data_IF_122903125919
#
_entry.id   IF_122903125919
#
_cell.length_a   1.000
_cell.length_b   1.000
_cell.length_c   1.000
_cell.angle_alpha   90.00
_cell.angle_beta   90.00
_cell.angle_gamma   90.00
#
_symmetry.space_group_name_H-M   'P 1'
#
loop_
_entity.id
_entity.type
_entity.pdbx_description
1 polymer ?
#
# COMPACT_ATOMS: atom_id res chain seq x y z
N UNK A 1 20.39 -43.85 -27.06
CA UNK A 1 20.03 -43.10 -25.92
C UNK A 1 20.71 -41.84 -25.48
N UNK A 2 19.95 -41.17 -24.92
CA UNK A 2 20.57 -39.46 -24.35
C UNK A 2 20.63 -38.43 -25.51
N UNK A 3 19.37 -38.28 -25.19
CA UNK A 3 19.58 -36.70 -25.98
C UNK A 3 18.13 -35.91 -25.30
N UNK A 4 18.12 -35.79 -24.22
CA UNK A 4 16.90 -35.24 -23.38
C UNK A 4 17.14 -34.89 -21.89
N UNK A 5 17.99 -33.80 -22.18
CA UNK A 5 18.54 -33.29 -20.68
C UNK A 5 19.05 -31.53 -20.76
N UNK A 6 18.49 -30.85 -22.09
CA UNK A 6 18.62 -29.21 -22.22
C UNK A 6 17.63 -28.64 -22.00
N UNK A 7 16.36 -28.86 -21.96
CA UNK A 7 15.68 -28.19 -21.57
C UNK A 7 14.85 -27.63 -20.09
N UNK A 8 15.28 -28.51 -19.22
CA UNK A 8 15.07 -27.98 -18.06
C UNK A 8 16.14 -27.18 -17.60
N UNK A 9 17.20 -27.16 -17.62
CA UNK A 9 18.19 -26.11 -17.78
C UNK A 9 18.06 -24.40 -18.00
N UNK A 10 17.51 -24.65 -19.21
CA UNK A 10 16.99 -23.28 -20.20
C UNK A 10 15.54 -22.67 -18.94
N UNK A 11 15.06 -23.59 -18.80
CA UNK A 11 13.45 -23.47 -17.87
C UNK A 11 13.81 -22.78 -16.50
N UNK A 12 15.25 -23.32 -15.75
CA UNK A 12 15.80 -23.02 -14.87
C UNK A 12 16.30 -21.56 -14.64
N UNK A 13 17.24 -21.42 -15.93
CA UNK A 13 18.12 -19.92 -15.86
C UNK A 13 17.05 -19.15 -16.67
N UNK A 14 16.24 -19.35 -17.25
CA UNK A 14 14.57 -18.11 -17.24
C UNK A 14 14.26 -17.98 -16.13
N UNK A 15 13.85 -18.77 -15.30
CA UNK A 15 12.85 -18.66 -14.01
C UNK A 15 14.02 -18.16 -12.98
N UNK A 16 15.70 -18.07 -12.97
CA UNK A 16 15.95 -17.41 -11.96
C UNK A 16 16.39 -15.95 -12.82
N UNK A 17 16.35 -15.82 -13.93
CA UNK A 17 16.72 -14.45 -14.82
C UNK A 17 15.50 -13.75 -14.54
N UNK A 18 13.97 -14.25 -14.44
CA UNK A 18 13.26 -13.52 -14.31
C UNK A 18 12.77 -13.18 -12.47
N UNK A 19 13.21 -13.89 -11.69
CA UNK A 19 13.48 -14.01 -10.51
C UNK A 19 14.59 -12.97 -10.13
N UNK A 20 15.46 -12.34 -10.88
CA UNK A 20 17.03 -11.50 -10.76
C UNK A 20 16.30 -10.05 -11.63
N UNK A 21 15.20 -10.33 -12.21
CA UNK A 21 14.55 -8.47 -12.60
C UNK A 21 14.21 -7.95 -11.36
N UNK A 22 15.03 -6.61 -10.66
CA UNK A 22 14.52 -5.59 -9.69
C UNK A 22 14.44 -6.21 -8.12
N UNK A 23 15.52 -7.46 -8.14
CA UNK A 23 15.95 -7.41 -6.44
C UNK A 23 17.08 -6.15 -5.88
N UNK A 24 16.92 -5.23 -6.56
CA UNK A 24 17.48 -3.87 -5.94
C UNK A 24 16.28 -3.70 -4.90
N UNK A 25 15.94 -4.05 -3.87
CA UNK A 25 15.63 -3.58 -2.89
C UNK A 25 15.21 -2.44 -2.63
N UNK A 26 14.36 -1.14 -2.44
CA UNK A 26 15.02 0.27 -2.57
C UNK A 26 14.88 0.21 -1.29
N UNK A 27 16.27 0.94 -0.82
CA UNK A 27 16.52 1.13 0.80
C UNK A 27 15.63 2.00 1.91
N UNK A 28 15.28 2.78 1.03
CA UNK A 28 13.99 3.94 1.77
C UNK A 28 12.96 2.55 2.24
N UNK A 29 11.92 2.46 1.32
CA UNK A 29 11.18 1.35 1.76
C UNK A 29 11.57 0.23 2.44
N UNK A 30 12.34 -0.11 2.74
CA UNK A 30 12.79 -1.40 3.56
C UNK A 30 13.31 -0.91 4.72
N UNK A 31 13.89 0.65 4.96
CA UNK A 31 13.86 1.57 6.16
C UNK A 31 12.86 2.02 6.29
N UNK A 32 11.58 2.64 5.81
CA UNK A 32 10.27 2.16 5.89
C UNK A 32 10.15 0.93 6.47
N UNK A 33 10.00 0.09 6.22
CA UNK A 33 9.21 -1.11 6.98
C UNK A 33 10.01 -2.10 7.89
N UNK A 34 10.95 -1.76 8.66
CA UNK A 34 11.94 -1.66 9.53
C UNK A 34 12.58 -3.31 8.85
N UNK A 35 12.89 -3.23 7.31
CA UNK A 35 13.29 -4.98 6.94
C UNK A 35 12.26 -5.89 6.75
N UNK A 36 11.22 -5.81 7.06
CA UNK A 36 9.77 -6.69 7.40
C UNK A 36 9.41 -6.72 5.72
N UNK A 37 9.25 -7.77 5.17
CA UNK A 37 7.94 -7.93 4.30
C UNK A 37 6.64 -7.01 4.08
N UNK A 38 6.68 -6.42 2.83
CA UNK A 38 5.67 -5.56 2.57
C UNK A 38 5.54 -6.08 0.53
N UNK A 39 4.05 -6.01 0.79
CA UNK A 39 3.99 -5.65 -1.45
C UNK A 39 3.57 -4.30 -1.68
N UNK A 40 4.06 -4.61 -3.10
CA UNK A 40 3.62 -3.23 -3.68
C UNK A 40 2.70 -3.62 -4.81
N UNK A 41 1.92 -2.59 -4.86
CA UNK A 41 0.81 -2.78 -6.18
C UNK A 41 0.92 -1.02 -6.94
N UNK A 42 0.84 -1.31 -8.08
CA UNK A 42 0.64 -0.34 -8.65
C UNK A 42 -0.63 0.28 -9.02
N UNK A 43 -1.32 1.62 -9.39
CA UNK A 43 -2.42 1.99 -9.32
C UNK A 43 -2.65 3.09 -10.05
N UNK A 44 -3.36 3.28 -11.21
CA UNK A 44 -3.38 4.70 -11.94
C UNK A 44 -4.86 5.69 -11.55
N UNK A 45 -4.15 6.67 -11.52
CA UNK A 45 -5.18 7.80 -11.62
C UNK A 45 -5.15 8.31 -12.92
N UNK A 46 -6.45 9.47 -12.93
CA UNK A 46 -6.82 9.75 -14.15
C UNK A 46 -5.47 10.85 -14.61
N UNK A 47 -4.98 11.42 -13.84
CA UNK A 47 -3.86 12.67 -13.71
C UNK A 47 -2.92 11.85 -13.98
N UNK A 48 -2.04 10.83 -12.92
CA UNK A 48 -1.03 10.35 -12.82
C UNK A 48 -1.29 8.53 -12.10
N UNK A 49 0.01 8.05 -12.40
CA UNK A 49 0.53 6.75 -11.86
C UNK A 49 0.92 7.44 -10.40
N UNK A 50 0.76 5.77 -9.56
CA UNK A 50 1.17 5.91 -8.38
C UNK A 50 1.21 4.28 -7.71
N UNK A 51 2.29 4.19 -6.81
CA UNK A 51 2.54 3.01 -5.94
C UNK A 51 1.91 3.33 -4.63
N UNK A 52 1.54 2.06 -4.30
CA UNK A 52 1.04 1.78 -2.92
C UNK A 52 1.97 0.44 -2.16
N UNK A 53 2.57 0.45 -1.37
CA UNK A 53 3.51 -0.31 -0.62
C UNK A 53 3.19 -0.54 0.68
N UNK A 54 2.52 -1.91 1.36
CA UNK A 54 2.17 -2.37 2.68
C UNK A 54 2.58 -3.09 3.58
N UNK A 55 2.77 -3.56 4.32
CA UNK A 55 2.79 -4.45 5.54
C UNK A 55 1.89 -5.41 5.44
N UNK A 56 2.15 -7.02 5.20
CA UNK A 56 1.27 -7.88 5.33
C UNK A 56 1.28 -8.49 6.64
N UNK A 57 -0.36 -8.11 6.96
CA UNK A 57 -0.06 -8.89 8.60
C UNK A 57 -0.45 -10.58 8.06
N UNK A 58 0.19 -11.18 9.12
CA UNK A 58 0.18 -12.80 8.97
C UNK A 58 -1.52 -13.24 9.82
N UNK A 59 -2.33 -13.68 8.56
CA UNK A 59 -3.52 -15.16 9.11
C UNK A 59 -4.78 -13.77 9.28
N UNK A 60 -4.82 -12.34 8.43
CA UNK A 60 -6.20 -11.61 8.30
C UNK A 60 -5.75 -11.11 6.48
N UNK A 61 -6.68 -11.17 6.31
CA UNK A 61 -7.17 -11.73 4.52
C UNK A 61 -7.01 -9.70 4.66
N UNK A 62 -6.13 -9.21 3.64
CA UNK A 62 -6.12 -8.12 3.37
C UNK A 62 -5.83 -6.28 4.39
N UNK A 63 -5.56 -6.72 5.25
CA UNK A 63 -5.42 -5.67 6.80
C UNK A 63 -4.20 -5.59 6.53
N UNK A 64 -3.63 -4.36 6.93
CA UNK A 64 -2.30 -3.45 7.00
C UNK A 64 -2.37 -2.76 8.10
N UNK A 65 -1.27 -2.01 8.60
CA UNK A 65 -1.07 -1.46 10.01
C UNK A 65 -0.08 -0.38 9.49
N UNK A 66 0.68 -0.35 8.22
CA UNK A 66 1.60 0.42 7.67
C UNK A 66 1.65 0.38 5.89
N UNK A 67 1.38 1.78 5.81
CA UNK A 67 1.64 1.68 4.20
C UNK A 67 2.03 3.07 3.64
N UNK A 68 2.90 2.90 2.74
CA UNK A 68 2.98 4.23 1.86
C UNK A 68 2.72 4.11 0.50
N UNK A 69 1.96 5.37 0.04
CA UNK A 69 1.72 6.02 -1.09
C UNK A 69 2.79 6.54 -1.92
N UNK A 70 3.37 6.27 -3.10
CA UNK A 70 4.29 6.92 -3.92
C UNK A 70 4.12 7.29 -5.38
N UNK A 71 5.11 8.24 -6.02
CA UNK A 71 5.59 7.81 -6.96
C UNK A 71 6.62 7.59 -7.22
N UNK A 72 7.23 7.13 -8.19
CA UNK A 72 8.59 6.08 -8.38
C UNK A 72 9.17 6.80 -9.72
N UNK A 73 10.26 7.43 -9.64
CA UNK A 73 11.07 7.78 -10.97
C UNK A 73 12.46 7.50 -10.85
N UNK A 74 12.35 7.20 -11.92
CA UNK A 74 13.84 5.77 -12.49
C UNK A 74 14.30 5.53 -10.59
N UNK A 75 15.03 5.85 -9.70
CA UNK A 75 15.65 5.34 -8.39
C UNK A 75 15.22 5.80 -7.57
N UNK A 76 14.49 7.06 -7.75
CA UNK A 76 13.60 7.99 -6.64
C UNK A 76 12.55 7.92 -6.60
N UNK A 77 12.14 7.66 -5.08
CA UNK A 77 10.95 7.21 -4.48
C UNK A 77 10.66 8.28 -3.93
N UNK A 78 8.91 9.25 -4.38
CA UNK A 78 8.62 10.62 -3.71
C UNK A 78 7.16 9.79 -2.62
N UNK A 79 7.54 9.95 -1.65
CA UNK A 79 6.31 9.73 -0.83
C UNK A 79 4.92 10.69 -1.01
N UNK A 80 4.20 10.83 -1.10
CA UNK A 80 2.48 11.30 -0.73
C UNK A 80 1.38 10.66 -0.64
N UNK A 81 1.98 9.59 0.86
CA UNK A 81 0.93 9.72 1.69
C UNK A 81 1.67 8.34 2.54
N UNK A 82 1.44 8.37 3.87
CA UNK A 82 1.49 7.45 4.85
C UNK A 82 0.71 6.93 5.33
N UNK A 83 0.35 5.82 5.81
CA UNK A 83 0.00 5.12 7.18
C UNK A 83 0.84 4.56 7.77
N UNK A 84 0.61 4.49 9.16
CA UNK A 84 1.30 4.34 10.49
C UNK A 84 0.16 3.78 11.61
N UNK A 85 0.14 2.75 11.97
CA UNK A 85 -0.77 2.46 13.03
C UNK A 85 -2.51 2.90 12.52
N UNK A 86 -3.03 3.74 13.18
CA UNK A 86 -4.44 3.84 13.18
C UNK A 86 -4.10 5.50 12.76
N UNK A 87 -3.13 5.58 12.21
CA UNK A 87 -2.98 6.93 11.22
C UNK A 87 -2.74 7.22 10.07
N UNK A 88 -3.31 8.39 9.37
CA UNK A 88 -2.73 8.88 8.03
C UNK A 88 -1.81 9.92 8.00
N UNK A 89 -0.70 10.55 7.00
CA UNK A 89 -0.26 11.49 7.01
C UNK A 89 0.08 12.13 5.78
N UNK A 90 0.27 13.22 5.36
CA UNK A 90 0.71 13.73 4.23
C UNK A 90 2.07 14.39 4.54
N UNK A 91 3.48 13.63 4.21
CA UNK A 91 4.71 14.25 4.76
C UNK A 91 4.67 13.74 6.36
N UNK A 92 4.87 15.04 6.69
CA UNK A 92 4.61 15.01 8.86
C UNK A 92 3.48 15.35 9.42
N UNK A 93 2.55 15.78 8.45
CA UNK A 93 1.53 16.55 8.86
C UNK A 93 0.09 15.37 8.79
N UNK A 94 -0.44 15.30 10.03
CA UNK A 94 -1.42 14.15 10.52
C UNK A 94 -2.58 14.66 10.07
N UNK A 95 -3.64 13.90 9.14
CA UNK A 95 -4.57 14.17 8.17
C UNK A 95 -5.72 13.40 9.46
N UNK A 96 -5.86 12.33 9.85
CA UNK A 96 -6.87 11.13 10.24
C UNK A 96 -6.19 10.76 11.41
N UNK A 97 -6.62 10.05 12.40
CA UNK A 97 -6.79 9.28 13.46
C UNK A 97 -7.78 8.42 13.79
N UNK A 98 -7.92 7.39 13.43
CA UNK A 98 -8.88 6.16 13.65
C UNK A 98 -8.77 6.03 14.92
N UNK A 99 -9.09 6.84 15.80
CA UNK A 99 -8.93 5.73 17.73
C UNK A 99 -10.41 5.71 17.74
N UNK A 100 -10.80 4.94 17.96
CA UNK A 100 -11.75 4.26 18.89
C UNK A 100 -11.86 4.23 20.66
N UNK A 101 -11.77 4.72 21.30
CA UNK A 101 -11.26 4.37 22.68
C UNK A 101 -12.28 3.70 23.32
N UNK A 102 -12.70 2.61 22.96
CA UNK A 102 -13.06 1.37 23.22
C UNK A 102 -12.47 0.23 22.87
N UNK A 103 -12.32 0.40 21.39
CA UNK A 103 -12.12 -0.53 20.79
C UNK A 103 -10.25 -0.41 20.18
N UNK A 104 -9.89 -1.59 20.15
CA UNK A 104 -8.24 -2.19 19.92
C UNK A 104 -7.90 -1.85 18.48
N UNK A 105 -7.20 -0.71 17.82
CA UNK A 105 -6.90 -0.94 16.09
C UNK A 105 -5.95 -2.14 15.47
N UNK A 106 -6.78 -2.54 14.82
CA UNK A 106 -6.38 -3.82 13.99
C UNK A 106 -5.91 -3.74 12.64
N UNK A 107 -6.16 -3.03 11.68
CA UNK A 107 -5.53 -2.56 10.63
C UNK A 107 -6.57 -1.73 9.83
N UNK A 108 -5.95 -1.39 8.29
CA UNK A 108 -6.71 -0.62 7.44
C UNK A 108 -6.81 -1.94 6.48
N UNK A 109 -7.73 -0.83 5.06
CA UNK A 109 -7.91 -1.32 3.83
C UNK A 109 -8.20 -0.27 3.25
N UNK A 110 -7.87 -0.06 1.90
CA UNK A 110 -8.31 0.86 0.70
C UNK A 110 -8.77 0.63 -0.29
N UNK A 111 -9.73 1.37 -0.48
CA UNK A 111 -10.29 0.90 -1.98
C UNK A 111 -9.59 2.04 -3.18
N UNK A 112 -9.00 1.82 -4.19
CA UNK A 112 -8.52 3.32 -5.30
C UNK A 112 -9.89 3.38 -6.22
N UNK A 113 -10.51 4.49 -6.33
CA UNK A 113 -11.32 5.00 -6.79
C UNK A 113 -11.24 5.67 -8.09
N UNK A 114 -10.63 5.60 -9.13
CA UNK A 114 -9.99 6.13 -10.12
C UNK A 114 -11.02 7.36 -10.77
N UNK A 115 -12.29 7.28 -10.88
CA UNK A 115 -13.11 8.22 -11.92
C UNK A 115 -12.88 9.85 -11.00
N UNK A 116 -12.52 9.53 -9.49
CA UNK A 116 -12.48 10.64 -8.28
C UNK A 116 -11.02 11.02 -8.30
N UNK A 117 -9.75 10.55 -8.59
CA UNK A 117 -8.36 10.29 -8.14
C UNK A 117 -8.42 10.53 -6.60
N UNK A 118 -9.23 9.32 -6.21
CA UNK A 118 -9.63 8.96 -4.28
C UNK A 118 -9.48 7.93 -3.77
N UNK A 119 -9.10 7.76 -2.80
CA UNK A 119 -8.89 6.38 -2.38
C UNK A 119 -9.82 6.34 -0.53
N UNK A 120 -10.59 5.80 -0.81
CA UNK A 120 -11.54 5.43 0.02
C UNK A 120 -10.78 4.08 1.40
N UNK A 121 -10.80 5.07 2.72
CA UNK A 121 -10.37 4.02 3.62
C UNK A 121 -11.09 3.65 4.32
N UNK A 122 -10.71 2.29 5.45
CA UNK A 122 -11.85 2.04 6.10
C UNK A 122 -10.62 1.55 7.00
N UNK A 123 -10.83 1.37 8.36
CA UNK A 123 -10.23 0.65 9.45
C UNK A 123 -11.09 -0.42 10.10
N UNK A 124 -10.54 -1.63 10.36
CA UNK A 124 -10.65 -2.35 11.71
C UNK A 124 -10.20 -2.29 12.63
N UNK A 125 -10.94 -2.46 13.87
CA UNK A 125 -11.03 -2.63 15.42
C UNK A 125 -11.05 -4.22 15.72
N UNK A 126 -10.56 -4.23 17.31
CA UNK A 126 -11.49 -5.52 17.68
C UNK A 126 -10.81 -6.95 16.68
N UNK A 127 -9.75 -6.92 16.43
CA UNK A 127 -9.14 -8.15 15.40
C UNK A 127 -9.41 -8.31 13.85
N UNK A 128 -10.42 -7.25 13.78
CA UNK A 128 -11.35 -7.47 12.11
C UNK A 128 -12.66 -7.69 12.69
N UNK A 129 -13.04 -7.96 13.74
CA UNK A 129 -14.45 -7.90 13.83
C UNK A 129 -15.76 -6.53 13.70
N UNK A 130 -14.85 -5.97 13.68
CA UNK A 130 -15.38 -4.31 13.60
C UNK A 130 -14.76 -3.65 13.00
N UNK A 131 -16.06 -2.61 11.93
CA UNK A 131 -15.37 -2.09 10.64
C UNK A 131 -15.67 -0.61 10.70
N UNK A 132 -15.42 0.54 10.69
CA UNK A 132 -15.91 1.95 10.59
C UNK A 132 -15.11 2.59 9.15
N UNK A 133 -15.80 3.22 8.45
CA UNK A 133 -15.28 4.39 7.46
C UNK A 133 -14.62 5.01 8.18
N UNK A 134 -13.16 5.56 7.25
CA UNK A 134 -11.87 6.19 7.58
C UNK A 134 -12.22 7.43 6.47
N UNK A 135 -11.34 8.34 6.44
CA UNK A 135 -11.62 9.41 5.18
C UNK A 135 -11.34 9.07 4.15
N UNK A 136 -12.20 9.67 2.93
CA UNK A 136 -11.40 9.51 1.84
C UNK A 136 -10.92 10.37 1.25
N UNK A 137 -9.71 10.10 0.64
CA UNK A 137 -8.26 10.76 0.23
C UNK A 137 -8.51 11.22 -1.21
N UNK A 138 -8.58 12.71 -1.58
CA UNK A 138 -8.88 13.09 -2.63
C UNK A 138 -7.53 13.82 -3.27
N UNK A 139 -6.23 13.45 -4.61
CA UNK A 139 -5.91 14.60 -5.11
C UNK A 139 -6.50 15.20 -6.05
N UNK A 140 -5.57 16.27 -6.26
CA UNK A 140 -5.99 16.95 -7.83
C UNK A 140 -4.74 17.55 -8.22
N UNK A 141 -4.09 17.34 -9.41
CA UNK A 141 -2.78 17.39 -9.67
C UNK A 141 -1.61 17.13 -9.14
N UNK A 142 -1.74 16.08 -8.57
CA UNK A 142 -0.66 14.82 -7.54
C UNK A 142 -0.86 15.44 -6.58
N UNK A 143 -1.67 16.28 -5.78
CA UNK A 143 -1.68 17.01 -4.33
C UNK A 143 -2.51 16.52 -3.88
N UNK A 144 -2.81 16.33 -2.61
CA UNK A 144 -3.63 15.47 -1.77
C UNK A 144 -4.29 16.60 -1.57
N UNK A 145 -5.39 17.42 -1.52
CA UNK A 145 -6.26 18.43 -1.61
C UNK A 145 -7.61 18.24 -0.35
N UNK A 146 -7.75 17.31 -0.33
CA UNK A 146 -8.97 17.09 0.65
C UNK A 146 -9.23 15.41 1.09
N UNK A 147 -9.47 15.73 2.49
CA UNK A 147 -10.05 14.33 3.12
C UNK A 147 -11.62 14.97 3.54
N UNK A 148 -12.50 14.12 3.49
CA UNK A 148 -13.54 14.36 3.67
C UNK A 148 -14.00 12.88 4.61
N UNK A 149 -14.59 12.93 5.97
CA UNK A 149 -15.42 11.54 6.47
C UNK A 149 -16.59 11.73 6.17
N UNK A 150 -16.53 10.76 4.91
CA UNK A 150 -18.20 10.34 4.36
C UNK A 150 -19.11 10.45 5.43
N UNK A 151 -20.10 10.96 5.59
CA UNK A 151 -21.20 10.87 6.55
C UNK A 151 -22.58 10.43 6.14
N UNK A 152 -22.26 10.21 4.86
CA UNK A 152 -23.82 9.37 3.75
C UNK A 152 -24.66 8.54 4.66
N UNK A 153 -23.39 7.52 5.02
CA UNK A 153 -23.81 5.54 5.98
C UNK A 153 -24.35 6.19 7.33
N UNK A 154 -24.53 7.41 7.86
CA UNK A 154 -24.77 7.80 9.49
C UNK A 154 -26.36 8.25 9.56
#
# INVERSE_FOLDING_TARGET
MKKKFCFFAAILLIVGYVYSQDNSRDIFLDNYFDYQEYKIESHHFSNFDFYFAYNVLHNKQGFFTKAILFKKNNKTIEPIGYIRGNKIFNGERLLFSGVIHTQKFAGWKITVVDRNNSIATVFYTNNGENMTEGPLLIWKNDMLVQYVIDTSML
#
